data_IF_771223597170
#
_entry.id   IF_771223597170
#
_cell.length_a   1.000
_cell.length_b   1.000
_cell.length_c   1.000
_cell.angle_alpha   90.00
_cell.angle_beta   90.00
_cell.angle_gamma   90.00
#
_symmetry.space_group_name_H-M   'P 1'
#
loop_
_entity.id
_entity.type
_entity.pdbx_description
1 polymer ?
#
# COMPACT_ATOMS: atom_id res chain seq x y z
N UNK A 1 15.53 -14.48 0.70
CA UNK A 1 14.89 -13.53 1.01
C UNK A 1 14.42 -13.63 2.50
N UNK A 2 15.38 -12.32 3.37
CA UNK A 2 14.87 -12.69 4.83
C UNK A 2 13.49 -12.17 5.34
N UNK A 3 13.52 -12.96 6.66
CA UNK A 3 12.00 -12.78 7.08
C UNK A 3 11.17 -11.36 7.59
N UNK A 4 12.01 -10.79 7.34
CA UNK A 4 11.88 -9.07 7.69
C UNK A 4 11.11 -8.74 6.46
N UNK A 5 11.78 -8.96 5.30
CA UNK A 5 11.23 -8.37 4.16
C UNK A 5 10.11 -8.98 3.91
N UNK A 6 10.08 -10.51 3.94
CA UNK A 6 8.52 -10.94 3.73
C UNK A 6 7.23 -10.45 4.10
N UNK A 7 7.40 -10.16 5.66
CA UNK A 7 6.60 -9.84 6.32
C UNK A 7 6.16 -7.82 6.09
N UNK A 8 7.54 -7.21 5.44
CA UNK A 8 7.07 -5.76 4.92
C UNK A 8 6.37 -5.88 3.54
N UNK A 9 6.89 -6.88 2.55
CA UNK A 9 5.94 -7.28 1.76
C UNK A 9 4.29 -7.74 1.74
N UNK A 10 4.22 -8.60 2.78
CA UNK A 10 2.70 -9.18 3.71
C UNK A 10 2.31 -7.71 3.75
N UNK A 11 2.65 -6.89 4.59
CA UNK A 11 2.09 -5.81 5.27
C UNK A 11 1.54 -4.72 4.11
N UNK A 12 2.42 -4.47 3.16
CA UNK A 12 2.00 -3.26 2.02
C UNK A 12 1.01 -4.73 0.85
N UNK A 13 0.82 -5.45 0.56
CA UNK A 13 0.16 -6.48 0.08
C UNK A 13 -1.33 -6.72 0.54
N UNK A 14 -1.41 -6.74 1.85
CA UNK A 14 -2.65 -6.91 2.84
C UNK A 14 -2.91 -5.12 2.93
N UNK A 15 -1.97 -3.78 2.98
CA UNK A 15 -2.51 -2.75 2.96
C UNK A 15 -3.64 -2.40 1.52
N UNK A 16 -2.63 -2.89 0.63
CA UNK A 16 -3.39 -2.83 -1.09
C UNK A 16 -4.61 -3.16 -1.16
N UNK A 17 -5.06 -4.54 -0.71
CA UNK A 17 -6.13 -4.83 -0.40
C UNK A 17 -7.20 -4.64 0.17
N UNK A 18 -6.75 -4.01 1.18
CA UNK A 18 -7.83 -3.05 2.47
C UNK A 18 -7.84 -1.71 1.59
N UNK A 19 -6.85 -1.32 0.72
CA UNK A 19 -7.21 -0.09 -0.07
C UNK A 19 -8.20 -0.25 -1.29
N UNK A 20 -7.76 -1.20 -1.60
CA UNK A 20 -8.57 -1.27 -2.49
C UNK A 20 -10.89 -1.91 -2.27
N UNK A 21 -10.69 -2.66 -1.84
CA UNK A 21 -11.64 -2.99 -1.05
C UNK A 21 -12.13 -1.29 -0.42
N UNK A 22 -11.18 -0.64 0.43
CA UNK A 22 -12.36 0.60 1.01
C UNK A 22 -12.29 1.11 -0.92
N UNK A 23 -12.07 1.44 -1.60
CA UNK A 23 -12.42 2.07 -3.07
C UNK A 23 -13.60 1.52 -3.44
N UNK A 24 -13.89 0.16 -3.36
CA UNK A 24 -15.16 -0.27 -3.92
C UNK A 24 -16.31 -0.14 -2.96
N UNK A 25 -15.94 0.19 -1.54
CA UNK A 25 -17.02 0.42 -0.52
C UNK A 25 -17.51 1.73 -0.65
N UNK A 26 -16.32 2.39 -1.15
CA UNK A 26 -16.93 4.06 -1.69
C UNK A 26 -17.56 4.63 -2.72
N UNK A 27 -17.17 3.60 -4.21
CA UNK A 27 -17.74 3.47 -4.87
C UNK A 27 -19.72 3.05 -4.63
N UNK A 28 -19.61 1.81 -4.05
CA UNK A 28 -20.94 1.67 -3.73
C UNK A 28 -21.86 2.49 -2.58
N UNK A 29 -21.42 3.13 -1.33
CA UNK A 29 -21.78 4.23 -0.83
C UNK A 29 -22.33 5.15 -1.30
N UNK A 30 -21.60 6.08 -2.25
CA UNK A 30 -21.53 7.31 -3.00
C UNK A 30 -22.37 7.19 -4.18
N UNK A 31 -22.24 5.56 -5.04
CA UNK A 31 -22.95 5.73 -5.91
C UNK A 31 -24.38 5.32 -5.63
N UNK A 32 -24.83 4.66 -4.44
CA UNK A 32 -26.01 4.22 -4.01
C UNK A 32 -26.81 5.73 -3.63
N UNK A 33 -26.10 6.48 -2.88
CA UNK A 33 -26.37 7.81 -2.38
C UNK A 33 -26.69 8.86 -3.39
N UNK A 34 -25.92 8.81 -5.02
CA UNK A 34 -26.06 9.79 -5.76
C UNK A 34 -27.22 8.91 -6.34
N UNK A 35 -27.68 8.02 -6.63
CA UNK A 35 -28.99 7.30 -7.24
C UNK A 35 -30.15 7.91 -6.35
N UNK A 36 -30.27 7.58 -4.97
CA UNK A 36 -31.24 8.07 -4.56
C UNK A 36 -31.76 9.07 -4.44
N UNK A 37 -30.85 10.08 -4.36
CA UNK A 37 -30.82 11.76 -4.01
C UNK A 37 -31.17 12.23 -5.31
N UNK A 38 -30.71 11.37 -6.93
CA UNK A 38 -31.07 11.69 -8.04
C UNK A 38 -32.99 12.06 -8.50
N UNK A 39 -32.97 10.72 -7.97
CA UNK A 39 -34.50 10.22 -8.06
C UNK A 39 -35.89 11.21 -7.54
N UNK A 40 -35.25 12.45 -6.78
CA UNK A 40 -35.99 13.42 -6.49
C UNK A 40 -36.04 14.57 -7.85
N UNK A 41 -37.14 15.37 -7.88
CA UNK A 41 -37.72 16.07 -9.08
C UNK A 41 -36.88 17.28 -9.27
N UNK A 42 -36.47 17.83 -7.73
CA UNK A 42 -35.95 18.78 -7.62
C UNK A 42 -34.63 19.00 -8.06
N UNK A 43 -34.55 20.78 -8.43
CA UNK A 43 -32.98 21.10 -9.52
C UNK A 43 -32.12 21.06 -8.30
N UNK A 44 -32.11 21.03 -7.35
CA UNK A 44 -31.44 20.95 -5.81
C UNK A 44 -30.91 19.52 -5.55
N UNK A 45 -31.76 18.85 -6.00
CA UNK A 45 -31.59 16.79 -6.12
C UNK A 45 -30.38 16.43 -7.40
N UNK A 46 -30.48 17.04 -8.67
CA UNK A 46 -29.20 16.97 -9.34
C UNK A 46 -28.20 17.59 -8.87
N UNK A 47 -27.74 19.22 -8.33
CA UNK A 47 -26.39 19.44 -8.07
C UNK A 47 -25.98 18.44 -6.61
N UNK A 48 -27.32 17.68 -6.12
CA UNK A 48 -26.70 17.15 -4.85
C UNK A 48 -26.09 15.40 -5.41
N UNK A 49 -26.86 14.85 -6.39
CA UNK A 49 -26.45 13.79 -6.47
C UNK A 49 -24.94 13.76 -7.25
N UNK A 50 -25.33 14.82 -8.65
CA UNK A 50 -23.69 15.15 -8.99
C UNK A 50 -22.49 15.48 -8.13
N UNK A 51 -22.48 15.80 -6.99
CA UNK A 51 -21.31 16.27 -5.70
C UNK A 51 -20.70 15.27 -5.31
N UNK A 52 -22.57 14.27 -4.65
CA UNK A 52 -21.77 12.65 -4.01
C UNK A 52 -21.41 12.31 -5.19
N UNK A 53 -21.89 11.65 -6.25
CA UNK A 53 -21.43 10.71 -7.65
C UNK A 53 -19.90 11.24 -7.80
N UNK A 54 -19.67 12.71 -7.82
CA UNK A 54 -17.80 12.92 -8.34
C UNK A 54 -17.10 12.70 -6.94
N UNK A 55 -17.57 12.96 -5.86
CA UNK A 55 -16.62 12.89 -4.70
C UNK A 55 -16.80 11.19 -4.44
N UNK A 56 -17.40 10.13 -4.64
CA UNK A 56 -17.37 8.52 -4.53
C UNK A 56 -16.54 8.53 -5.72
N UNK A 57 -16.47 9.05 -6.96
CA UNK A 57 -15.18 8.86 -7.91
C UNK A 57 -14.01 8.92 -7.52
N UNK A 58 -14.22 10.33 -6.89
CA UNK A 58 -12.39 10.84 -7.07
C UNK A 58 -11.99 10.01 -5.90
N UNK A 59 -12.81 9.51 -4.48
CA UNK A 59 -12.01 8.56 -3.57
C UNK A 59 -11.96 7.60 -4.36
N UNK A 60 -12.55 6.77 -4.93
CA UNK A 60 -12.39 5.63 -5.78
C UNK A 60 -11.42 5.71 -5.92
N UNK A 61 -10.72 6.40 -6.88
CA UNK A 61 -9.63 6.69 -7.89
C UNK A 61 -8.86 6.92 -7.04
N UNK A 62 -9.01 7.87 -6.01
CA UNK A 62 -7.30 8.34 -5.35
C UNK A 62 -7.24 6.60 -4.17
N UNK A 63 -7.66 5.62 -3.89
CA UNK A 63 -7.49 4.82 -3.12
C UNK A 63 -7.18 3.44 -4.15
N UNK A 64 -7.48 3.51 -5.23
CA UNK A 64 -7.42 2.20 -6.06
C UNK A 64 -5.89 2.74 -6.25
N UNK A 65 -5.66 3.88 -6.65
CA UNK A 65 -3.88 4.60 -7.21
C UNK A 65 -3.00 3.82 -6.18
N UNK A 66 -3.19 4.21 -4.78
CA UNK A 66 -3.07 3.97 -3.57
C UNK A 66 -2.56 2.18 -3.72
N UNK A 67 -3.65 1.65 -3.42
CA UNK A 67 -3.56 0.24 -3.74
C UNK A 67 -2.69 -0.54 -4.62
N UNK A 68 -2.71 0.21 -6.08
CA UNK A 68 -2.08 0.08 -7.16
C UNK A 68 -0.62 0.26 -6.96
N UNK A 69 0.08 1.08 -6.47
CA UNK A 69 0.88 1.53 -5.46
C UNK A 69 2.00 0.57 -5.01
N UNK A 70 0.93 0.22 -3.77
CA UNK A 70 1.34 -0.75 -2.72
C UNK A 70 1.80 -1.98 -3.68
N UNK A 71 1.20 -2.60 -4.72
CA UNK A 71 1.51 -3.56 -5.04
C UNK A 71 2.43 -3.31 -6.13
N UNK A 72 2.89 -2.57 -6.50
CA UNK A 72 3.94 -2.64 -7.54
C UNK A 72 5.23 -2.26 -6.32
N UNK A 73 5.22 -1.95 -5.20
CA UNK A 73 6.38 -1.39 -4.48
C UNK A 73 6.60 -2.88 -3.65
N UNK A 74 5.55 -3.63 -3.46
CA UNK A 74 5.77 -5.25 -2.99
C UNK A 74 6.61 -5.69 -3.95
N UNK A 75 6.15 -5.34 -4.77
CA UNK A 75 6.89 -6.46 -6.22
C UNK A 75 8.19 -5.98 -6.61
N UNK A 76 8.59 -4.36 -6.15
CA UNK A 76 9.52 -4.27 -6.45
C UNK A 76 10.80 -4.71 -5.14
N UNK A 77 10.00 -4.75 -3.92
CA UNK A 77 10.82 -5.71 -2.95
C UNK A 77 11.37 -6.55 -3.07
N UNK A 78 10.25 -7.75 -3.86
CA UNK A 78 10.70 -9.11 -3.68
C UNK A 78 11.83 -8.98 -5.10
N UNK A 79 12.14 -8.10 -5.34
CA UNK A 79 13.00 -8.44 -6.74
C UNK A 79 14.09 -7.65 -6.37
N UNK A 80 14.42 -6.69 -5.12
CA UNK A 80 15.20 -6.37 -4.38
C UNK A 80 15.89 -4.97 -5.14
N UNK A 81 14.77 -4.26 -5.78
CA UNK A 81 14.99 -2.94 -6.10
C UNK A 81 14.87 -1.86 -5.75
N UNK A 82 16.21 -1.00 -5.29
CA UNK A 82 16.70 -0.25 -4.58
C UNK A 82 15.57 1.03 -4.43
N UNK A 83 14.38 1.05 -5.50
CA UNK A 83 13.94 2.71 -5.66
C UNK A 83 12.83 2.18 -4.96
N UNK A 84 12.20 0.95 -5.14
CA UNK A 84 11.08 -0.02 -3.92
C UNK A 84 11.40 0.16 -2.30
N UNK A 85 12.57 0.45 -2.13
CA UNK A 85 13.07 0.83 -1.01
C UNK A 85 12.61 2.23 -0.06
N UNK A 86 12.96 2.77 -0.80
CA UNK A 86 12.69 4.71 -0.52
C UNK A 86 11.18 4.40 -0.82
N UNK A 87 10.52 4.13 -1.81
CA UNK A 87 8.72 4.04 -1.66
C UNK A 87 8.17 3.41 -1.12
N UNK A 88 8.74 2.48 -0.50
CA UNK A 88 7.86 1.38 0.76
C UNK A 88 8.03 2.24 1.73
N UNK A 89 9.21 3.03 2.44
CA UNK A 89 9.33 3.65 3.33
C UNK A 89 8.24 5.10 3.75
N UNK A 90 8.02 5.61 2.05
CA UNK A 90 6.72 6.79 2.07
C UNK A 90 5.99 6.23 2.26
N UNK A 91 5.38 5.22 1.74
CA UNK A 91 3.98 4.32 1.62
C UNK A 91 3.42 4.35 3.05
N UNK A 92 4.95 3.68 3.87
CA UNK A 92 4.71 3.00 5.12
C UNK A 92 4.53 4.53 6.28
N UNK A 93 4.87 5.71 5.94
CA UNK A 93 4.52 7.13 6.25
C UNK A 93 3.39 7.37 6.04
N UNK A 94 2.88 7.35 4.87
CA UNK A 94 1.84 7.54 4.64
C UNK A 94 0.50 6.80 5.47
N UNK A 95 1.03 5.43 5.80
CA UNK A 95 -0.17 4.67 6.22
C UNK A 95 -0.33 4.65 7.12
N UNK A 96 0.69 5.72 8.32
CA UNK A 96 1.12 5.52 9.98
C UNK A 96 -0.64 6.67 10.24
N UNK A 97 -1.18 7.29 9.42
CA UNK A 97 -2.24 8.17 10.08
C UNK A 97 -3.30 7.53 10.04
N UNK A 98 -3.54 6.30 9.38
CA UNK A 98 -4.57 5.39 9.25
C UNK A 98 -5.04 4.57 10.43
N UNK A 99 -5.59 5.32 11.58
CA UNK A 99 -5.32 4.59 12.69
C UNK A 99 -6.75 3.76 12.68
N UNK A 100 -6.83 2.10 13.44
CA UNK A 100 -5.35 1.72 13.53
C UNK A 100 -4.62 0.59 12.47
N UNK A 101 -5.39 0.35 11.88
CA UNK A 101 -4.80 -0.75 11.25
C UNK A 101 -3.53 0.24 10.21
N UNK A 102 -3.82 1.14 9.73
CA UNK A 102 -2.56 1.38 8.89
C UNK A 102 -1.45 1.80 9.89
N UNK A 103 -1.56 2.47 11.16
CA UNK A 103 -0.63 2.48 12.11
C UNK A 103 0.78 1.27 12.59
N UNK A 104 -0.47 -0.19 11.96
CA UNK A 104 0.61 -1.38 12.78
C UNK A 104 0.88 -1.44 11.32
N UNK A 105 -0.07 -1.29 10.37
CA UNK A 105 1.11 -2.09 9.30
C UNK A 105 2.52 -1.32 9.19
N UNK A 106 2.18 0.57 8.62
CA UNK A 106 2.70 0.91 8.10
C UNK A 106 4.42 0.74 9.18
N UNK A 107 4.49 0.81 10.54
CA UNK A 107 5.15 0.22 11.66
C UNK A 107 5.82 -0.67 11.38
N UNK A 108 5.54 -1.89 11.02
CA UNK A 108 5.79 -2.66 10.58
C UNK A 108 6.52 -3.18 9.34
N UNK A 109 6.24 -2.67 8.56
CA UNK A 109 6.60 -2.36 7.59
C UNK A 109 8.09 -1.37 7.08
N UNK A 110 7.98 -0.11 8.23
CA UNK A 110 8.97 0.41 8.52
C UNK A 110 10.10 -0.12 9.11
N UNK A 111 10.01 -0.96 9.94
CA UNK A 111 10.91 -2.01 10.96
C UNK A 111 11.64 -2.65 10.04
N UNK A 112 10.93 -3.21 8.95
CA UNK A 112 11.46 -4.37 8.21
C UNK A 112 12.03 -3.45 7.23
N UNK A 113 12.02 -2.23 6.48
CA UNK A 113 13.29 -1.18 5.83
C UNK A 113 14.15 -0.58 6.19
N UNK A 114 13.75 -0.16 7.46
CA UNK A 114 14.91 -0.09 8.17
C UNK A 114 15.92 -0.82 8.36
N UNK A 115 15.58 -2.07 9.04
CA UNK A 115 16.39 -3.07 9.56
C UNK A 115 17.85 -3.53 8.59
N UNK A 116 18.70 -4.16 9.41
CA UNK A 116 20.21 -4.63 8.78
C UNK A 116 19.98 -5.31 7.59
N UNK A 117 18.89 -6.30 7.58
CA UNK A 117 18.65 -7.26 6.53
C UNK A 117 18.15 -6.58 5.42
N UNK A 118 17.27 -5.58 5.29
CA UNK A 118 16.94 -4.53 3.89
C UNK A 118 18.26 -3.66 3.52
N UNK A 119 18.88 -3.32 4.63
CA UNK A 119 20.32 -2.59 3.82
C UNK A 119 21.20 -3.99 3.17
N UNK A 120 21.36 -5.03 3.53
CA UNK A 120 21.61 -5.73 2.81
C UNK A 120 21.06 -6.76 1.58
N UNK A 121 19.82 -6.72 1.61
CA UNK A 121 19.19 -6.95 0.85
C UNK A 121 18.80 -6.23 -0.71
N UNK A 122 18.86 -5.11 -0.53
CA UNK A 122 18.89 -4.08 -1.58
C UNK A 122 20.33 -3.60 -1.69
N UNK A 123 21.07 -3.90 -1.11
CA UNK A 123 22.76 -3.21 -1.19
C UNK A 123 23.30 -4.53 -2.35
N UNK A 124 22.82 -6.12 -2.56
CA UNK A 124 23.10 -6.85 -2.81
C UNK A 124 22.92 -6.61 -4.79
N UNK A 125 23.82 -7.04 -5.34
CA UNK A 125 23.35 -6.96 -7.48
C UNK A 125 22.52 -7.98 -7.44
N UNK A 126 21.27 -8.02 -7.58
CA UNK A 126 20.34 -9.09 -8.01
C UNK A 126 19.36 -9.98 -6.66
N UNK A 127 19.49 -9.09 -5.50
CA UNK A 127 19.16 -9.45 -4.06
C UNK A 127 19.41 -11.21 -3.54
N UNK A 128 20.65 -11.43 -3.83
CA UNK A 128 20.90 -12.47 -3.71
C UNK A 128 21.69 -12.30 -2.08
N UNK A 129 21.00 -13.17 -1.62
CA UNK A 129 21.82 -13.43 0.06
C UNK A 129 22.97 -13.51 0.32
N UNK A 130 23.39 -12.95 0.97
CA UNK A 130 25.23 -13.01 1.12
C UNK A 130 24.98 -14.63 1.64
N UNK A 131 26.08 -15.56 1.00
CA UNK A 131 26.35 -16.69 1.50
C UNK A 131 27.46 -16.56 2.25
N UNK A 132 26.91 -17.19 3.72
CA UNK A 132 27.46 -17.46 4.97
C UNK A 132 28.49 -18.37 4.79
N UNK A 133 29.33 -18.08 3.97
CA UNK A 133 30.82 -18.82 4.06
C UNK A 133 31.29 -19.14 5.20
N UNK A 134 31.24 -20.28 5.83
CA UNK A 134 31.86 -21.03 6.94
C UNK A 134 33.21 -20.59 7.11
N UNK A 135 33.73 -19.52 7.91
CA UNK A 135 34.95 -19.30 7.87
C UNK A 135 36.11 -20.35 7.74
N UNK A 136 36.94 -20.11 6.83
CA UNK A 136 38.04 -21.72 6.84
C UNK A 136 38.21 -21.53 8.17
N UNK A 137 38.38 -23.22 8.34
CA UNK A 137 38.68 -24.12 9.34
C UNK A 137 40.46 -23.53 9.02
N UNK A 138 41.08 -23.25 10.21
CA UNK A 138 42.36 -22.97 10.20
C UNK A 138 42.62 -24.30 10.26
N UNK A 139 43.57 -25.32 9.59
CA UNK A 139 43.89 -26.14 10.09
C UNK A 139 45.35 -26.30 10.73
#
# INVERSE_FOLDING_TARGET
MPDSIKTTRICLVVAAGLEIATAALFLFIFLSGAVLIGWGTERSSLLGSALLGATGILLTVFFTAFGVADLLIAAGIAKGRPWARIAGMVMAVLLLPAVPVGTVLGGFALKGLLGPDARAWFGSPNGAQPTSSPPPTAV
#
